data_IF_643340390389
#
_entry.id   IF_643340390389
#
_cell.length_a   1.000
_cell.length_b   1.000
_cell.length_c   1.000
_cell.angle_alpha   90.00
_cell.angle_beta   90.00
_cell.angle_gamma   90.00
#
_symmetry.space_group_name_H-M   'P 1'
#
loop_
_entity.id
_entity.type
_entity.pdbx_description
1 polymer ?
#
# COMPACT_ATOMS: atom_id res chain seq x y z
N UNK A 1 4.11 22.02 -19.30
CA UNK A 1 3.12 21.27 -18.39
C UNK A 1 4.42 20.48 -17.68
N UNK A 2 4.91 20.72 -16.41
CA UNK A 2 5.76 19.52 -15.64
C UNK A 2 5.30 18.36 -16.29
N UNK A 3 6.29 17.08 -16.36
CA UNK A 3 5.93 16.06 -16.73
C UNK A 3 5.42 15.30 -15.14
N UNK A 4 4.51 14.19 -15.49
CA UNK A 4 4.10 13.57 -13.93
C UNK A 4 5.56 12.46 -14.30
N UNK A 5 6.10 12.49 -12.81
CA UNK A 5 6.47 11.48 -12.05
C UNK A 5 6.19 10.16 -12.48
N UNK A 6 7.53 9.77 -13.61
CA UNK A 6 6.43 8.31 -13.84
C UNK A 6 8.03 7.43 -12.93
N UNK A 7 8.10 5.73 -12.73
CA UNK A 7 9.06 5.44 -12.05
C UNK A 7 10.19 5.73 -13.02
N UNK A 8 10.49 5.44 -14.00
CA UNK A 8 11.73 6.09 -14.67
C UNK A 8 12.28 7.38 -14.17
N UNK A 9 11.83 8.44 -13.38
CA UNK A 9 12.05 9.68 -13.50
C UNK A 9 12.61 9.59 -12.09
N UNK A 10 12.73 8.35 -11.30
CA UNK A 10 14.10 8.18 -10.11
C UNK A 10 14.78 7.49 -10.89
N UNK A 11 16.51 7.33 -10.04
CA UNK A 11 17.63 6.25 -10.32
C UNK A 11 17.34 5.74 -9.34
N UNK A 12 16.78 4.30 -10.30
CA UNK A 12 16.13 2.87 -9.08
C UNK A 12 17.82 2.36 -9.28
N UNK A 13 18.35 2.06 -7.91
CA UNK A 13 19.47 1.46 -7.56
C UNK A 13 19.78 0.22 -8.43
N UNK A 14 20.78 0.06 -8.85
CA UNK A 14 21.22 -1.34 -10.10
C UNK A 14 20.76 -2.67 -9.02
N UNK A 15 20.82 -2.36 -8.01
CA UNK A 15 20.76 -3.42 -6.76
C UNK A 15 19.32 -3.26 -6.22
N UNK A 16 18.52 -4.12 -6.13
CA UNK A 16 17.28 -4.10 -5.43
C UNK A 16 17.35 -5.17 -4.46
N UNK A 17 16.70 -4.61 -3.34
CA UNK A 17 16.24 -5.60 -2.19
C UNK A 17 14.45 -6.21 -2.47
N UNK A 18 14.64 -7.43 -1.88
CA UNK A 18 13.04 -8.25 -2.42
C UNK A 18 12.00 -7.39 -0.99
N UNK A 19 10.98 -6.98 -1.29
CA UNK A 19 10.31 -6.84 0.04
C UNK A 19 8.39 -7.27 -0.29
N UNK A 20 8.01 -7.68 0.41
CA UNK A 20 6.47 -8.14 0.22
C UNK A 20 4.99 -7.21 0.83
N UNK A 21 4.29 -6.59 0.14
CA UNK A 21 3.18 -6.74 0.91
C UNK A 21 1.70 -6.77 0.61
N UNK A 22 1.28 -7.26 1.54
CA UNK A 22 -0.46 -7.67 1.45
C UNK A 22 -1.08 -6.09 0.91
N UNK A 23 -1.93 -6.37 0.08
CA UNK A 23 -3.19 -5.52 -0.37
C UNK A 23 -4.48 -6.23 0.33
N UNK A 24 -4.87 -5.99 1.56
CA UNK A 24 -5.70 -6.29 2.18
C UNK A 24 -7.13 -5.38 1.82
N UNK A 25 -8.18 -6.86 1.24
CA UNK A 25 -9.60 -6.20 1.36
C UNK A 25 -10.37 -7.22 1.75
N UNK A 26 -11.62 -6.30 1.81
CA UNK A 26 -12.96 -7.14 2.15
C UNK A 26 -14.05 -6.19 1.98
N UNK A 27 -15.54 -6.93 2.74
CA UNK A 27 -16.64 -6.45 2.14
C UNK A 27 -17.07 -6.28 3.70
N UNK A 28 -17.77 -5.10 3.81
CA UNK A 28 -18.31 -5.15 5.22
C UNK A 28 -19.60 -5.07 5.55
N UNK A 29 -20.72 -5.63 6.17
CA UNK A 29 -21.81 -5.78 6.29
C UNK A 29 -22.82 -4.86 5.59
N UNK A 30 -22.77 -3.93 5.22
CA UNK A 30 -23.28 -3.30 3.80
C UNK A 30 -22.52 -3.75 2.22
N UNK A 31 -22.00 -4.40 2.46
CA UNK A 31 -21.41 -5.19 1.11
C UNK A 31 -20.15 -4.34 0.52
N UNK A 32 -19.59 -3.05 1.20
CA UNK A 32 -18.85 -2.36 0.86
C UNK A 32 -17.52 -2.73 0.87
N UNK A 33 -17.30 -2.92 -0.50
CA UNK A 33 -15.21 -2.72 -0.30
C UNK A 33 -14.54 -1.91 0.36
N UNK A 34 -13.65 -2.61 1.16
CA UNK A 34 -12.79 -1.77 1.84
C UNK A 34 -11.15 -2.14 1.94
N UNK A 35 -10.38 -1.52 1.64
CA UNK A 35 -8.67 -1.84 1.54
C UNK A 35 -8.36 -1.40 2.72
N UNK A 36 -7.45 -1.75 3.42
CA UNK A 36 -6.88 -1.77 4.79
C UNK A 36 -5.18 -1.14 4.57
N UNK A 37 -4.67 -0.50 4.87
CA UNK A 37 -3.77 0.36 4.88
C UNK A 37 -3.01 0.80 6.49
N UNK A 38 -1.86 1.01 6.86
CA UNK A 38 -0.94 1.51 7.85
C UNK A 38 -0.75 2.84 7.77
N UNK A 39 -0.52 3.72 8.52
CA UNK A 39 -0.23 4.70 8.80
C UNK A 39 1.16 4.46 9.78
N UNK A 40 2.45 4.58 8.95
CA UNK A 40 3.42 4.07 9.79
C UNK A 40 3.82 5.38 10.77
N UNK A 41 4.71 4.27 11.36
CA UNK A 41 4.98 5.23 12.98
C UNK A 41 5.69 6.98 12.61
N UNK A 42 5.91 7.75 13.56
CA UNK A 42 6.42 8.97 12.85
C UNK A 42 7.99 8.44 13.18
N UNK A 43 8.39 7.64 13.11
CA UNK A 43 10.01 6.80 13.70
C UNK A 43 10.32 6.44 12.18
N UNK A 44 11.35 6.96 11.47
CA UNK A 44 12.05 6.85 10.54
C UNK A 44 11.91 7.64 9.17
N UNK A 45 12.50 7.42 8.19
CA UNK A 45 12.98 7.75 6.47
C UNK A 45 11.32 7.62 5.81
N UNK A 46 10.07 6.90 6.00
CA UNK A 46 8.79 6.69 5.16
C UNK A 46 7.72 7.04 7.01
N UNK A 47 8.69 7.81 8.16
CA UNK A 47 6.84 8.04 8.91
C UNK A 47 5.89 8.49 8.66
N UNK A 48 5.03 8.17 9.07
CA UNK A 48 3.77 9.36 9.05
C UNK A 48 2.70 8.64 7.76
N UNK A 49 3.76 7.77 6.80
CA UNK A 49 2.99 7.60 5.22
C UNK A 49 1.99 6.74 5.43
N UNK A 50 1.47 6.91 4.67
CA UNK A 50 0.15 5.54 4.16
C UNK A 50 0.93 3.99 3.22
N UNK A 51 0.71 3.11 3.64
CA UNK A 51 1.27 1.96 3.24
C UNK A 51 0.40 0.65 3.77
N UNK A 52 0.36 -0.54 2.56
CA UNK A 52 0.15 -1.43 2.74
C UNK A 52 1.23 -2.27 3.69
N UNK A 53 0.39 -3.54 4.71
CA UNK A 53 1.48 -4.33 5.50
C UNK A 53 2.32 -4.54 5.08
N UNK A 54 3.52 -4.95 5.26
CA UNK A 54 4.08 -5.74 4.39
C UNK A 54 5.84 -5.06 4.76
N UNK A 55 7.05 -5.56 4.52
CA UNK A 55 8.09 -5.73 4.90
C UNK A 55 9.23 -5.92 3.75
N UNK A 56 10.17 -6.35 4.60
CA UNK A 56 11.17 -7.00 3.44
C UNK A 56 11.70 -8.25 3.89
N UNK A 57 12.03 -8.79 2.78
CA UNK A 57 11.67 -10.34 2.67
C UNK A 57 13.33 -10.51 3.66
N UNK A 58 12.92 -11.88 4.62
CA UNK A 58 14.14 -12.06 5.48
C UNK A 58 14.16 -13.91 4.96
N UNK A 59 15.85 -14.10 4.99
CA UNK A 59 16.11 -15.72 4.66
C UNK A 59 14.98 -16.52 5.32
N UNK A 60 14.27 -16.69 5.82
CA UNK A 60 13.52 -17.80 6.95
C UNK A 60 12.26 -17.73 5.98
N UNK A 61 12.27 -17.01 5.70
CA UNK A 61 10.58 -16.44 4.70
C UNK A 61 10.78 -18.08 3.37
N UNK A 62 9.72 -18.57 3.31
CA UNK A 62 9.70 -19.64 2.18
C UNK A 62 9.21 -19.02 1.09
N UNK A 63 8.52 -17.68 0.92
CA UNK A 63 8.25 -16.96 -0.34
C UNK A 63 7.91 -15.63 -0.12
N UNK A 64 7.83 -14.87 -0.95
CA UNK A 64 7.14 -13.35 -0.61
C UNK A 64 5.66 -12.95 -0.40
N UNK A 65 4.88 -14.18 -0.76
CA UNK A 65 3.77 -14.50 -0.63
C UNK A 65 3.88 -14.76 1.43
N UNK A 66 4.66 -15.72 1.80
CA UNK A 66 5.00 -15.95 2.93
C UNK A 66 5.90 -14.46 3.95
N UNK A 67 6.24 -13.35 2.95
CA UNK A 67 6.57 -12.21 3.73
C UNK A 67 5.74 -11.36 3.96
N UNK A 68 4.66 -11.05 3.17
CA UNK A 68 3.42 -10.44 3.06
C UNK A 68 2.46 -10.82 4.24
N UNK A 69 2.42 -12.14 4.72
CA UNK A 69 1.65 -12.73 5.36
C UNK A 69 2.11 -12.72 6.75
N UNK A 70 3.49 -12.49 7.12
CA UNK A 70 3.97 -12.34 8.27
C UNK A 70 4.42 -11.15 8.66
N UNK A 71 4.85 -10.34 7.93
CA UNK A 71 4.31 -8.64 8.02
C UNK A 71 3.05 -8.18 8.31
N UNK A 72 1.95 -8.88 8.04
CA UNK A 72 0.64 -8.22 7.83
C UNK A 72 0.65 -9.28 9.45
N UNK A 73 0.90 -10.12 9.83
CA UNK A 73 0.70 -10.78 11.26
C UNK A 73 1.67 -9.77 12.48
N UNK A 74 2.38 -9.18 11.65
CA UNK A 74 3.07 -8.64 13.30
C UNK A 74 2.64 -7.16 12.88
N UNK A 75 2.72 -6.23 12.22
CA UNK A 75 2.30 -4.79 11.73
C UNK A 75 0.24 -4.86 12.31
N UNK A 76 -0.14 -6.05 12.15
CA UNK A 76 -1.71 -5.42 12.39
C UNK A 76 -2.26 -6.58 13.05
N UNK A 77 -2.13 -7.92 12.74
CA UNK A 77 -2.49 -8.52 13.99
C UNK A 77 -3.22 -9.51 12.80
N UNK A 78 -2.83 -9.61 11.77
CA UNK A 78 -3.73 -10.24 10.37
C UNK A 78 -3.16 -11.85 10.47
N UNK A 79 -3.86 -12.71 11.09
CA UNK A 79 -3.53 -13.97 10.77
C UNK A 79 -3.43 -14.15 9.62
N UNK A 80 -2.28 -15.22 9.39
CA UNK A 80 -2.48 -15.67 8.05
C UNK A 80 -3.65 -16.80 7.54
N UNK A 81 -4.43 -17.41 8.54
CA UNK A 81 -5.55 -17.98 7.84
C UNK A 81 -6.60 -17.33 7.94
N UNK A 82 -6.65 -16.30 8.16
CA UNK A 82 -7.71 -15.46 8.02
C UNK A 82 -7.86 -14.58 6.46
N UNK A 83 -6.57 -15.05 5.49
CA UNK A 83 -6.03 -14.19 4.66
C UNK A 83 -6.19 -15.25 3.02
N UNK A 84 -6.84 -15.09 2.07
CA UNK A 84 -7.02 -15.83 0.85
C UNK A 84 -6.31 -14.45 -0.14
N UNK A 85 -4.89 -15.20 -0.35
CA UNK A 85 -4.73 -14.88 -1.55
C UNK A 85 -5.44 -14.84 -2.82
N UNK A 86 -5.34 -13.99 -3.73
CA UNK A 86 -6.38 -13.84 -4.57
C UNK A 86 -5.51 -13.56 -5.76
N UNK A 87 -4.56 -12.75 -5.90
CA UNK A 87 -3.43 -12.59 -7.05
C UNK A 87 -1.86 -11.74 -6.64
N UNK A 88 -1.26 -12.27 -7.41
CA UNK A 88 0.19 -11.40 -7.04
C UNK A 88 0.14 -10.84 -8.37
N UNK A 89 0.62 -9.31 -7.98
CA UNK A 89 0.29 -8.58 -8.63
C UNK A 89 1.47 -7.39 -9.28
N UNK A 90 1.76 -6.46 -10.27
CA UNK A 90 3.11 -5.94 -10.96
C UNK A 90 3.72 -5.57 -9.87
N UNK A 91 5.12 -5.91 -9.61
CA UNK A 91 6.22 -5.27 -9.09
C UNK A 91 6.49 -3.81 -9.31
N UNK A 92 6.47 -3.41 -7.66
CA UNK A 92 7.17 -1.81 -7.82
C UNK A 92 8.51 -1.43 -7.23
N UNK A 93 9.59 -1.08 -8.48
CA UNK A 93 10.70 -0.74 -8.21
C UNK A 93 10.58 0.55 -7.71
N UNK A 94 11.39 1.25 -6.22
CA UNK A 94 11.71 2.35 -5.44
C UNK A 94 12.52 3.01 -5.21
N UNK A 95 12.84 4.12 -5.55
CA UNK A 95 14.60 4.39 -5.35
C UNK A 95 15.03 4.50 -4.06
N UNK A 96 14.03 3.99 -2.79
CA UNK A 96 14.83 3.35 -1.82
C UNK A 96 15.63 2.31 -1.63
N UNK A 97 15.73 1.92 -2.98
CA UNK A 97 16.27 0.19 -3.27
C UNK A 97 15.87 -0.91 -3.03
N UNK A 98 14.31 -0.60 -2.95
CA UNK A 98 13.56 -2.62 -2.58
C UNK A 98 12.63 -2.38 -4.19
N UNK A 99 12.47 -3.51 -4.41
CA UNK A 99 11.81 -4.43 -5.39
C UNK A 99 10.58 -4.66 -4.37
N UNK A 100 9.28 -4.34 -4.53
CA UNK A 100 8.07 -4.43 -3.37
C UNK A 100 6.70 -5.52 -4.56
N UNK A 101 6.81 -6.31 -4.33
CA UNK A 101 6.39 -7.38 -4.44
C UNK A 101 4.46 -7.02 -3.84
N UNK A 102 3.40 -7.08 -4.30
CA UNK A 102 2.26 -6.73 -4.02
C UNK A 102 1.31 -7.86 -4.28
N UNK A 103 1.10 -8.73 -3.11
CA UNK A 103 -0.36 -9.59 -3.17
C UNK A 103 -1.70 -9.00 -2.97
N UNK A 104 -2.52 -9.28 -3.77
CA UNK A 104 -3.94 -8.60 -3.71
C UNK A 104 -4.57 -10.09 -2.60
N UNK A 105 -5.03 -9.87 -1.48
CA UNK A 105 -5.65 -10.59 -0.29
C UNK A 105 -7.00 -10.28 -0.31
N UNK A 106 -8.39 -11.27 -0.05
CA UNK A 106 -9.26 -11.20 0.71
C UNK A 106 -9.00 -11.81 1.70
N UNK A 107 -9.82 -10.35 3.11
CA UNK A 107 -9.87 -11.14 4.23
C UNK A 107 -10.64 -11.29 5.35
N UNK A 108 -10.77 -12.20 6.28
CA UNK A 108 -11.95 -11.92 7.44
C UNK A 108 -11.32 -10.87 7.94
N UNK A 109 -12.25 -9.56 7.84
CA UNK A 109 -11.90 -8.52 9.21
C UNK A 109 -11.71 -8.83 10.35
N UNK A 110 -10.70 -8.92 11.11
CA UNK A 110 -10.76 -8.95 12.87
C UNK A 110 -11.93 -7.97 13.72
N UNK A 111 -12.19 -8.04 14.50
CA UNK A 111 -13.44 -7.49 15.14
C UNK A 111 -12.54 -5.98 15.36
N UNK A 112 -11.54 -6.48 15.85
CA UNK A 112 -10.53 -5.39 16.67
C UNK A 112 -9.02 -5.75 15.90
N UNK A 113 -8.35 -4.68 15.14
CA UNK A 113 -7.38 -4.83 15.02
C UNK A 113 -6.41 -4.55 15.81
N UNK A 114 -5.45 -5.34 16.26
CA UNK A 114 -3.76 -5.50 16.66
C UNK A 114 -2.83 -5.12 16.18
N UNK A 115 -2.24 -4.15 16.55
CA UNK A 115 -0.97 -3.21 15.26
C UNK A 115 0.06 -2.82 16.81
N UNK A 116 0.99 -3.56 16.31
CA UNK A 116 2.69 -3.14 16.78
C UNK A 116 2.48 -1.49 16.51
N UNK A 117 2.63 -0.86 18.15
CA UNK A 117 2.62 0.80 17.96
C UNK A 117 3.76 1.32 17.67
N UNK A 118 5.16 0.25 17.53
CA UNK A 118 6.51 1.37 17.02
C UNK A 118 6.44 1.20 15.94
N UNK A 119 5.64 0.07 15.30
CA UNK A 119 5.71 0.63 13.29
C UNK A 119 4.27 1.41 13.03
N UNK A 120 3.12 1.08 13.88
CA UNK A 120 2.23 1.59 13.31
C UNK A 120 1.74 2.39 14.36
N UNK A 121 1.25 3.69 13.71
CA UNK A 121 0.50 4.21 14.46
C UNK A 121 -1.25 4.36 14.35
N UNK A 122 -1.73 3.80 13.46
CA UNK A 122 -2.84 3.62 12.96
C UNK A 122 -3.04 2.90 11.97
N UNK A 123 -4.74 2.13 12.21
CA UNK A 123 -5.16 0.99 10.60
C UNK A 123 -6.17 1.91 10.28
N UNK A 124 -5.94 1.96 8.74
CA UNK A 124 -7.19 2.80 8.33
C UNK A 124 -7.66 1.66 7.60
N UNK A 125 -8.90 1.54 7.15
CA UNK A 125 -10.40 1.18 6.48
C UNK A 125 -10.89 1.61 5.94
N UNK A 126 -10.18 1.64 3.92
CA UNK A 126 -10.57 2.87 3.09
C UNK A 126 -11.59 1.89 1.96
N UNK A 127 -13.08 2.98 2.35
CA UNK A 127 -14.02 2.28 0.99
C UNK A 127 -13.31 2.44 -0.28
N UNK A 128 -13.28 1.57 -1.12
CA UNK A 128 -12.62 2.06 -2.48
C UNK A 128 -13.74 2.80 -3.02
N UNK A 129 -14.91 3.07 -3.15
CA UNK A 129 -15.81 3.82 -3.62
C UNK A 129 -14.78 6.02 -3.44
N UNK A 130 -14.41 5.95 -2.38
CA UNK A 130 -13.29 6.95 -1.73
C UNK A 130 -12.24 7.31 -2.68
N UNK A 131 -11.85 5.97 -2.98
CA UNK A 131 -10.35 6.60 -4.14
C UNK A 131 -11.02 6.59 -5.17
N UNK A 132 -12.82 6.11 -6.06
CA UNK A 132 -13.11 5.63 -6.95
C UNK A 132 -13.43 7.11 -7.39
N UNK A 133 -13.93 8.33 -6.36
CA UNK A 133 -14.33 9.61 -6.20
C UNK A 133 -13.26 10.36 -6.77
N UNK A 134 -13.26 11.15 -8.06
CA UNK A 134 -12.13 12.16 -8.83
C UNK A 134 -12.09 13.53 -7.83
N UNK A 135 -12.78 13.69 -7.07
CA UNK A 135 -12.88 14.69 -6.46
C UNK A 135 -11.75 14.57 -5.05
N UNK A 136 -11.23 12.81 -4.70
CA UNK A 136 -10.24 12.89 -3.72
C UNK A 136 -9.23 12.30 -4.81
N UNK A 137 -8.96 12.33 -5.91
CA UNK A 137 -7.83 12.16 -6.58
C UNK A 137 -7.01 13.46 -7.19
N UNK A 138 -5.90 13.98 -7.12
CA UNK A 138 -5.23 14.92 -7.12
C UNK A 138 -3.72 14.90 -7.56
N UNK A 139 -3.55 15.96 -8.17
CA UNK A 139 -1.72 16.11 -8.39
C UNK A 139 -1.14 17.48 -7.93
N UNK A 140 -0.07 17.40 -7.45
CA UNK A 140 0.34 18.57 -7.33
C UNK A 140 1.85 19.23 -7.25
N UNK A 141 2.55 19.64 -7.67
CA UNK A 141 4.26 20.07 -7.43
C UNK A 141 4.59 19.79 -6.10
N UNK A 142 5.07 18.93 -5.53
CA UNK A 142 6.02 18.54 -4.67
C UNK A 142 7.76 18.49 -4.66
N UNK A 143 8.33 19.40 -3.66
CA UNK A 143 9.60 18.90 -3.18
C UNK A 143 9.83 18.33 -2.01
N UNK A 144 10.18 17.57 -1.72
CA UNK A 144 11.16 16.44 -0.75
C UNK A 144 12.45 16.75 -0.60
N UNK A 145 12.95 16.68 0.19
CA UNK A 145 14.18 16.36 0.60
C UNK A 145 14.65 15.30 -0.16
N UNK A 146 15.90 15.52 -0.32
CA UNK A 146 17.10 14.26 -1.78
C UNK A 146 16.55 14.27 -3.30
N UNK A 147 15.26 15.30 -3.89
CA UNK A 147 14.71 15.55 -4.94
C UNK A 147 15.29 16.75 -5.27
N UNK A 148 15.92 16.31 -6.50
CA UNK A 148 16.75 17.29 -7.52
C UNK A 148 15.94 18.47 -7.85
N UNK A 149 14.43 18.50 -7.98
CA UNK A 149 13.81 19.45 -7.58
C UNK A 149 12.45 19.33 -7.31
N UNK A 150 11.59 20.68 -7.80
CA UNK A 150 9.92 19.98 -7.48
C UNK A 150 9.39 19.36 -8.38
N UNK A 151 8.55 18.03 -8.55
CA UNK A 151 7.70 16.91 -9.06
C UNK A 151 6.57 17.06 -9.03
N UNK A 152 5.86 16.34 -9.94
CA UNK A 152 4.28 16.64 -10.34
C UNK A 152 3.85 15.22 -9.66
N UNK A 153 3.42 15.01 -8.65
CA UNK A 153 2.97 13.77 -7.47
C UNK A 153 1.45 13.55 -7.19
N UNK A 154 0.82 12.87 -8.25
CA UNK A 154 -0.29 12.16 -8.51
C UNK A 154 -0.68 11.66 -6.72
N UNK A 155 -1.57 11.93 -5.64
CA UNK A 155 -1.94 11.01 -4.83
C UNK A 155 -3.47 11.10 -5.01
N UNK A 156 -4.03 10.65 -3.90
CA UNK A 156 -5.02 10.24 -3.24
C UNK A 156 -5.29 10.94 -2.12
N UNK A 157 -6.41 11.89 -1.71
CA UNK A 157 -6.75 12.63 -0.23
C UNK A 157 -7.22 11.44 0.91
N UNK A 158 -7.30 11.33 1.71
CA UNK A 158 -7.49 10.48 2.69
C UNK A 158 -8.05 11.17 3.79
N UNK A 159 -9.64 10.80 4.56
CA UNK A 159 -10.07 10.87 5.72
C UNK A 159 -8.64 11.57 6.94
N UNK A 160 -9.24 12.09 7.45
CA UNK A 160 -8.10 12.80 8.43
C UNK A 160 -6.54 13.33 8.27
N UNK A 161 -6.80 13.84 6.70
CA UNK A 161 -6.10 14.60 6.08
C UNK A 161 -4.62 14.28 5.78
N UNK A 162 -4.79 12.67 5.29
CA UNK A 162 -3.25 11.97 4.88
C UNK A 162 -3.87 11.22 3.33
N UNK A 163 -2.31 11.74 2.93
CA UNK A 163 -2.21 11.77 1.22
C UNK A 163 -1.57 10.05 1.10
N UNK A 164 -2.58 9.45 -0.18
CA UNK A 164 -1.93 8.10 -0.42
C UNK A 164 -1.20 8.40 -1.61
N UNK A 165 0.04 8.50 -1.76
CA UNK A 165 0.84 8.38 -2.90
C UNK A 165 1.83 7.38 -2.87
N UNK A 166 2.85 7.24 -4.00
CA UNK A 166 4.39 6.77 -4.39
C UNK A 166 4.00 5.41 -4.36
N UNK A 167 4.29 4.24 -3.72
CA UNK A 167 4.11 2.98 -4.58
C UNK A 167 3.13 2.80 -3.84
N UNK A 168 2.45 2.88 -2.71
CA UNK A 168 1.23 2.54 -2.47
C UNK A 168 -0.09 2.65 -3.74
N UNK A 169 -0.08 4.15 -3.99
CA UNK A 169 -0.71 4.78 -5.19
C UNK A 169 -0.71 4.00 -6.20
N UNK A 170 0.76 3.88 -6.27
CA UNK A 170 0.83 2.83 -7.62
C UNK A 170 0.64 1.10 -7.75
N UNK A 171 0.66 0.52 -6.71
CA UNK A 171 -0.34 -0.33 -6.50
C UNK A 171 -1.46 -0.19 -6.44
N UNK A 172 -2.48 0.58 -6.09
CA UNK A 172 -3.87 0.01 -5.42
C UNK A 172 -4.58 0.76 -6.90
N UNK A 173 -4.04 1.96 -7.48
CA UNK A 173 -4.35 3.08 -8.49
C UNK A 173 -5.31 2.05 -9.67
N UNK A 174 -4.55 1.11 -10.00
CA UNK A 174 -4.59 0.22 -11.43
C UNK A 174 -5.98 -1.12 -10.93
N UNK A 175 -5.92 -1.11 -9.72
CA UNK A 175 -7.34 -1.64 -9.38
C UNK A 175 -8.19 -1.68 -8.86
N UNK A 176 -8.57 0.10 -8.56
CA UNK A 176 -9.74 0.41 -8.12
C UNK A 176 -10.70 0.22 -9.03
N UNK A 177 -10.84 0.45 -10.46
CA UNK A 177 -11.85 -0.09 -11.40
C UNK A 177 -12.36 -1.51 -11.86
N UNK A 178 -11.35 -2.30 -11.76
CA UNK A 178 -11.74 -3.81 -11.59
C UNK A 178 -11.85 -4.31 -10.20
N UNK A 179 -11.94 -4.15 -9.08
CA UNK A 179 -12.62 -4.21 -7.83
C UNK A 179 -14.17 -3.67 -7.66
N UNK A 180 -14.32 -2.70 -8.61
CA UNK A 180 -15.21 -2.07 -7.90
C UNK A 180 -16.44 -2.59 -9.46
N UNK A 181 -15.91 -2.92 -10.41
CA UNK A 181 -16.57 -3.33 -12.20
C UNK A 181 -17.17 -5.12 -11.39
N UNK A 182 -16.27 -5.35 -10.54
CA UNK A 182 -16.09 -7.30 -10.01
C UNK A 182 -15.32 -7.99 -11.41
N UNK A 183 -14.76 -6.86 -12.26
CA UNK A 183 -13.67 -7.98 -13.06
C UNK A 183 -12.76 -8.52 -12.45
N UNK A 184 -12.04 -8.49 -11.11
CA UNK A 184 -11.67 -9.21 -10.16
C UNK A 184 -13.02 -9.35 -9.24
N UNK A 185 -12.93 -10.90 -9.27
CA UNK A 185 -13.87 -11.89 -7.97
C UNK A 185 -13.13 -11.54 -7.10
N UNK A 186 -13.93 -10.86 -5.89
CA UNK A 186 -13.78 -11.15 -4.69
C UNK A 186 -15.13 -12.09 -3.73
#
# INVERSE_FOLDING_TARGET
>A
MPAILTPDDFPIPKTLRDSAVLVPIFRDAAGELHVVMVRRSSFGVHGGQLAFPGGKHEPTDASLVATALREAEEEVGLQPANVEILAALPTVAVPSGFRIAPFLGRIQRPEVWQWQPREVDEVLEIPLRHLADPAQHTEEDWQLPGWPGPRRVAFYRIAGGYQLWGASYRIIAPLIAPLLSGELVI
#
